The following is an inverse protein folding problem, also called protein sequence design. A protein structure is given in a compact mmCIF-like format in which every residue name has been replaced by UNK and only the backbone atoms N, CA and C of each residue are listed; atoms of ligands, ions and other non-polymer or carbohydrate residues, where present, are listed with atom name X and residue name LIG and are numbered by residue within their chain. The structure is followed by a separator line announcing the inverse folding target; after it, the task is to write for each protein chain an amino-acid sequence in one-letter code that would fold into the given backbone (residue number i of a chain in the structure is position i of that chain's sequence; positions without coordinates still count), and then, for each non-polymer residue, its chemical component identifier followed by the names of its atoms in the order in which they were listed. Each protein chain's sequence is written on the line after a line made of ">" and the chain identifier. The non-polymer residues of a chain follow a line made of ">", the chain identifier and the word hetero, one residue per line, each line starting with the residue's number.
data_IF_082392142155
#
_entry.id   IF_082392142155
#
_cell.length_a   1.000
_cell.length_b   1.000
_cell.length_c   1.000
_cell.angle_alpha   90.00
_cell.angle_beta   90.00
_cell.angle_gamma   90.00
#
_symmetry.space_group_name_H-M   'P 1'
#
loop_
_entity.id
_entity.type
_entity.pdbx_description
1 polymer ?
#
# COMPACT_ATOMS: atom_id res chain seq x y z
N UNK A 1 -11.80 2.55 17.00
CA UNK A 1 -12.01 3.85 16.46
C UNK A 1 -11.62 3.87 15.01
N UNK A 2 -12.82 4.25 14.43
CA UNK A 2 -12.79 4.21 12.64
C UNK A 2 -12.54 5.81 12.53
N UNK A 3 -11.27 5.74 11.67
CA UNK A 3 -11.03 7.16 11.01
C UNK A 3 -12.00 7.61 9.62
N UNK A 4 -12.58 8.34 10.03
CA UNK A 4 -13.32 8.86 8.75
C UNK A 4 -12.19 9.63 7.91
N UNK A 5 -11.85 9.69 6.70
CA UNK A 5 -10.69 10.51 5.81
C UNK A 5 -11.45 10.73 4.82
N UNK A 6 -11.85 11.96 4.51
CA UNK A 6 -12.40 12.64 2.91
C UNK A 6 -13.70 11.99 2.84
N UNK A 7 -14.32 11.24 3.50
CA UNK A 7 -15.23 10.77 2.95
C UNK A 7 -15.76 9.11 2.83
N UNK A 8 -14.08 8.67 3.28
CA UNK A 8 -13.78 7.38 3.72
C UNK A 8 -13.44 6.68 4.91
N UNK A 9 -13.86 5.52 5.32
CA UNK A 9 -13.57 5.15 6.69
C UNK A 9 -12.63 4.32 6.47
N UNK A 10 -11.88 4.16 7.25
CA UNK A 10 -10.51 3.26 8.18
C UNK A 10 -10.55 3.04 9.31
N UNK A 11 -10.31 1.62 9.15
CA UNK A 11 -9.94 0.91 10.53
C UNK A 11 -8.73 1.48 11.24
N UNK A 12 -7.89 2.30 11.08
CA UNK A 12 -7.20 3.07 12.02
C UNK A 12 -5.97 3.92 10.91
N UNK A 13 -4.83 4.62 11.40
CA UNK A 13 -3.74 5.03 10.32
C UNK A 13 -3.01 3.53 10.50
N UNK A 14 -2.32 3.70 9.16
CA UNK A 14 -1.15 2.37 8.78
C UNK A 14 -1.63 1.14 8.39
N UNK A 15 -3.32 1.01 8.52
CA UNK A 15 -3.85 -0.07 8.07
C UNK A 15 -4.54 -0.03 6.60
N UNK A 16 -3.61 -0.81 5.94
CA UNK A 16 -4.24 -1.00 4.33
C UNK A 16 -5.54 -1.87 4.52
N UNK A 17 -6.44 -1.30 3.89
CA UNK A 17 -8.01 -2.19 3.33
C UNK A 17 -8.09 -2.69 1.91
N UNK A 18 -8.47 -3.33 1.75
CA UNK A 18 -9.28 -3.62 0.02
C UNK A 18 -9.83 -2.31 -0.48
N UNK A 19 -9.66 -1.71 -1.02
CA UNK A 19 -10.74 -0.99 -1.77
C UNK A 19 -10.31 -1.03 -3.36
N UNK A 20 -10.98 -1.78 -3.89
CA UNK A 20 -10.58 -2.45 -5.13
C UNK A 20 -11.27 -1.04 -6.60
N UNK A 21 -10.40 -0.44 -7.04
CA UNK A 21 -10.76 0.73 -7.74
C UNK A 21 -10.40 0.10 -9.43
N UNK A 22 -10.76 0.92 -10.14
CA UNK A 22 -10.50 0.70 -11.97
C UNK A 22 -8.65 0.27 -11.44
N UNK A 23 -7.92 0.77 -11.01
CA UNK A 23 -6.06 0.86 -11.20
C UNK A 23 -5.54 0.40 -10.00
N UNK A 24 -6.32 0.73 -8.81
CA UNK A 24 -5.73 0.24 -7.73
C UNK A 24 -6.59 -0.76 -6.80
N UNK A 25 -5.91 -1.43 -5.78
CA UNK A 25 -6.51 -2.21 -5.29
C UNK A 25 -6.13 -2.33 -4.16
N UNK A 26 -5.81 -1.40 -3.32
CA UNK A 26 -5.57 -0.75 -1.81
C UNK A 26 -5.40 0.40 -1.61
N UNK A 27 -6.03 0.71 -0.20
CA UNK A 27 -5.90 2.26 0.22
C UNK A 27 -4.96 1.69 1.61
N UNK A 28 -4.39 3.01 1.86
CA UNK A 28 -4.45 3.10 3.41
C UNK A 28 -4.04 4.57 3.58
N UNK A 29 -4.65 4.94 4.94
CA UNK A 29 -4.20 6.24 5.50
C UNK A 29 -3.41 6.37 6.13
N UNK A 30 -2.04 6.40 5.65
CA UNK A 30 -0.44 6.56 6.12
C UNK A 30 -0.43 7.58 7.02
N UNK A 31 0.03 7.36 8.15
CA UNK A 31 0.56 8.78 9.13
C UNK A 31 2.06 8.04 9.41
N UNK A 32 2.73 8.95 9.37
CA UNK A 32 3.95 9.26 10.30
C UNK A 32 4.65 10.90 10.85
N UNK A 33 4.44 10.37 11.78
CA UNK A 33 4.40 11.85 12.87
C UNK A 33 3.26 12.52 12.40
N UNK A 34 3.43 13.84 12.52
CA UNK A 34 2.26 15.10 12.24
C UNK A 34 1.63 14.54 10.17
N UNK A 35 2.59 13.63 9.33
CA UNK A 35 2.07 13.69 8.28
C UNK A 35 1.26 12.33 8.04
N UNK A 36 0.05 13.14 7.45
CA UNK A 36 -0.91 12.19 6.97
C UNK A 36 -1.60 12.09 5.71
N UNK A 37 -1.41 10.86 4.91
CA UNK A 37 -1.24 11.03 3.45
C UNK A 37 -2.45 9.39 2.95
N UNK A 38 -3.37 9.73 2.07
CA UNK A 38 -4.05 8.63 1.89
C UNK A 38 -3.17 7.71 0.84
N UNK A 39 -2.83 7.00 0.68
CA UNK A 39 -1.82 6.21 -0.11
C UNK A 39 -3.02 5.03 -0.85
N UNK A 40 -3.15 4.90 -1.87
CA UNK A 40 -3.75 4.03 -2.95
C UNK A 40 -2.32 3.15 -4.00
N UNK A 41 -2.74 1.94 -3.53
CA UNK A 41 -1.20 1.04 -4.04
C UNK A 41 -1.79 -0.26 -4.19
N UNK A 42 -0.78 -0.77 -5.16
CA UNK A 42 -1.21 -2.36 -6.08
C UNK A 42 -2.14 -2.08 -7.05
N UNK A 43 -1.92 -3.30 -7.97
CA UNK A 43 -2.72 -2.96 -9.05
C UNK A 43 -3.83 -3.50 -9.40
N UNK A 44 -4.57 -2.99 -9.54
CA UNK A 44 -6.25 -4.05 -9.72
C UNK A 44 -6.23 -5.13 -10.77
N UNK A 45 -5.58 -5.21 -11.40
CA UNK A 45 -5.80 -5.90 -12.50
C UNK A 45 -4.23 -7.01 -12.65
N UNK A 46 -3.13 -6.48 -11.67
CA UNK A 46 -2.07 -7.74 -11.68
C UNK A 46 -2.16 -8.12 -10.05
N UNK A 47 -1.43 -9.84 -10.03
CA UNK A 47 -0.74 -9.70 -8.38
C UNK A 47 0.98 -10.38 -8.87
N UNK A 48 1.55 -9.79 -8.03
CA UNK A 48 2.79 -9.97 -7.42
C UNK A 48 2.89 -11.88 -7.90
N UNK A 49 1.92 -12.76 -7.17
CA UNK A 49 2.40 -13.88 -6.63
C UNK A 49 2.86 -13.54 -5.51
N UNK A 50 2.87 -13.03 -4.33
CA UNK A 50 3.12 -13.16 -3.18
C UNK A 50 3.44 -14.52 -2.78
N UNK A 51 3.14 -15.93 -3.41
CA UNK A 51 2.98 -17.14 -2.34
C UNK A 51 3.89 -17.44 -3.01
N UNK A 52 4.05 -17.28 -4.63
CA UNK A 52 5.77 -17.49 -5.14
C UNK A 52 6.82 -16.61 -4.37
N UNK A 53 8.46 -17.39 -4.15
CA UNK A 53 9.34 -16.62 -3.75
C UNK A 53 10.01 -16.06 -4.65
N UNK A 54 10.23 -16.64 -6.13
CA UNK A 54 10.92 -16.28 -7.18
C UNK A 54 10.15 -14.85 -7.70
N UNK A 55 8.77 -14.72 -7.86
CA UNK A 55 8.05 -13.65 -8.30
C UNK A 55 8.24 -12.60 -7.47
N UNK A 56 7.83 -12.83 -5.82
CA UNK A 56 8.64 -12.17 -5.13
C UNK A 56 9.70 -11.16 -5.36
N UNK A 57 10.73 -12.14 -5.16
CA UNK A 57 12.00 -11.67 -5.57
C UNK A 57 12.11 -10.25 -6.59
N UNK A 58 11.66 -11.00 -7.20
CA UNK A 58 11.94 -10.55 -8.63
C UNK A 58 11.07 -8.77 -8.80
N UNK A 59 9.97 -9.27 -8.25
CA UNK A 59 9.21 -7.49 -8.14
C UNK A 59 10.09 -6.96 -7.42
N UNK A 60 10.76 -7.27 -5.81
CA UNK A 60 10.98 -6.85 -4.96
C UNK A 60 12.34 -6.29 -5.70
N UNK A 61 13.35 -6.64 -6.48
CA UNK A 61 14.66 -6.34 -7.65
C UNK A 61 13.97 -5.24 -8.22
N UNK A 62 13.17 -5.39 -8.97
CA UNK A 62 12.47 -4.88 -10.22
C UNK A 62 12.05 -3.50 -9.32
N UNK A 63 11.13 -3.34 -8.52
CA UNK A 63 10.57 -1.89 -7.57
C UNK A 63 11.40 -1.33 -6.70
N UNK A 64 12.61 -2.01 -6.35
CA UNK A 64 13.98 -1.21 -5.02
C UNK A 64 13.32 -1.48 -4.53
N UNK A 65 12.82 -2.09 -3.64
CA UNK A 65 12.12 -2.50 -2.56
C UNK A 65 12.87 -1.96 -0.72
N UNK A 66 14.38 -2.51 -1.21
CA UNK A 66 15.14 -1.85 0.52
C UNK A 66 15.00 -0.12 -0.21
N UNK A 67 14.86 0.08 -0.82
CA UNK A 67 15.10 1.84 -0.72
C UNK A 67 13.74 2.42 -0.32
N UNK A 68 12.87 1.73 -0.67
CA UNK A 68 11.34 2.17 -0.01
C UNK A 68 11.03 2.12 1.30
N UNK A 69 11.29 2.64 2.38
CA UNK A 69 11.08 2.47 3.58
C UNK A 69 10.12 3.44 4.58
N UNK A 70 9.74 4.85 3.39
CA UNK A 70 8.77 5.64 4.23
C UNK A 70 7.22 5.07 3.75
N UNK A 71 7.04 5.32 5.38
CA UNK A 71 5.53 4.54 4.97
C UNK A 71 4.54 5.31 4.63
N UNK A 72 4.84 6.48 4.03
CA UNK A 72 4.24 8.27 3.29
C UNK A 72 4.38 7.42 1.74
N UNK A 73 5.21 6.26 1.39
CA UNK A 73 4.57 6.37 -0.04
C UNK A 73 3.94 4.93 -0.40
N UNK A 74 3.62 5.12 -1.61
CA UNK A 74 2.61 3.69 -2.10
C UNK A 74 3.65 2.84 -2.42
N UNK A 75 5.29 2.72 -2.71
CA UNK A 75 6.57 1.72 -2.74
C UNK A 75 6.12 0.85 -1.44
N UNK A 76 6.44 1.66 -0.47
CA UNK A 76 6.85 0.95 0.75
C UNK A 76 5.44 -0.11 1.01
N UNK A 77 4.29 0.34 0.94
CA UNK A 77 3.09 -0.43 0.82
C UNK A 77 2.90 -1.70 0.05
N UNK A 78 3.34 -1.27 -1.71
CA UNK A 78 3.80 -2.36 -2.53
C UNK A 78 4.89 -3.20 -2.39
N UNK A 79 5.86 -2.95 -1.25
CA UNK A 79 6.89 -3.78 -1.33
C UNK A 79 6.80 -4.78 0.27
N UNK A 80 5.84 -4.41 1.21
CA UNK A 80 5.52 -5.26 2.63
C UNK A 80 5.50 -6.41 2.15
#
# INVERSE_FOLDING_TARGET
>A
MSIDYRGEKFSGYNKPKNDRTKTKKFSVLAKSGDTIKLIRFGDANMTIGKSDPKRRKSFRARHKCDTKKSVLTAGYWSCK
#
